data_IF_287007513100
#
_entry.id   IF_287007513100
#
_cell.length_a   1.000
_cell.length_b   1.000
_cell.length_c   1.000
_cell.angle_alpha   90.00
_cell.angle_beta   90.00
_cell.angle_gamma   90.00
#
_symmetry.space_group_name_H-M   'P 1'
#
loop_
_entity.id
_entity.type
_entity.pdbx_description
1 polymer ?
#
# COMPACT_ATOMS: atom_id res chain seq x y z
N UNK A 1 27.02 -33.64 -33.30
CA UNK A 1 27.11 -32.16 -32.83
C UNK A 1 26.21 -31.35 -32.75
N UNK A 2 24.87 -31.78 -32.20
CA UNK A 2 23.65 -31.01 -32.18
C UNK A 2 22.78 -31.50 -30.66
N UNK A 3 23.56 -31.59 -29.47
CA UNK A 3 23.53 -32.36 -28.49
C UNK A 3 23.22 -31.28 -27.10
N UNK A 4 23.97 -30.26 -27.41
CA UNK A 4 24.49 -29.43 -26.23
C UNK A 4 23.58 -27.83 -26.36
N UNK A 5 23.10 -27.90 -26.95
CA UNK A 5 21.94 -26.64 -26.93
C UNK A 5 20.28 -26.71 -26.52
N UNK A 6 19.78 -28.27 -26.29
CA UNK A 6 18.60 -28.21 -25.84
C UNK A 6 18.32 -27.99 -24.08
N UNK A 7 19.74 -28.20 -23.46
CA UNK A 7 19.73 -27.67 -22.15
C UNK A 7 20.02 -26.59 -21.36
N UNK A 8 20.36 -25.80 -22.37
CA UNK A 8 20.50 -24.37 -22.08
C UNK A 8 18.93 -23.65 -22.45
N UNK A 9 18.14 -24.19 -22.89
CA UNK A 9 16.74 -23.80 -23.69
C UNK A 9 15.85 -23.86 -22.42
N UNK A 10 16.15 -25.33 -21.62
CA UNK A 10 15.43 -25.84 -20.71
C UNK A 10 15.83 -25.06 -19.44
N UNK A 11 16.58 -24.76 -18.81
CA UNK A 11 17.11 -23.99 -17.76
C UNK A 11 16.48 -22.82 -17.79
N UNK A 12 16.75 -22.04 -18.48
CA UNK A 12 15.96 -20.32 -19.25
C UNK A 12 14.82 -20.94 -18.51
N UNK A 13 14.40 -21.38 -19.97
CA UNK A 13 12.44 -21.37 -19.35
C UNK A 13 12.52 -21.87 -17.93
N UNK A 14 13.12 -22.85 -17.22
CA UNK A 14 12.80 -23.43 -15.81
C UNK A 14 12.55 -22.09 -14.85
N UNK A 15 13.48 -21.13 -15.23
CA UNK A 15 13.59 -20.05 -14.63
C UNK A 15 12.97 -18.98 -14.60
N UNK A 16 12.04 -18.70 -16.08
CA UNK A 16 11.02 -18.20 -16.43
C UNK A 16 9.95 -18.53 -16.04
N UNK A 17 9.86 -19.81 -16.22
CA UNK A 17 8.34 -20.32 -15.96
C UNK A 17 7.80 -20.03 -14.72
N UNK A 18 9.01 -20.20 -13.85
CA UNK A 18 8.70 -19.99 -12.10
C UNK A 18 8.75 -18.64 -11.98
N UNK A 19 9.19 -17.60 -12.59
CA UNK A 19 8.88 -15.80 -12.40
C UNK A 19 7.50 -15.71 -12.70
N UNK A 20 6.96 -15.77 -13.92
CA UNK A 20 5.93 -15.44 -14.17
C UNK A 20 4.44 -16.30 -13.21
N UNK A 21 4.98 -17.45 -13.18
CA UNK A 21 4.34 -18.48 -12.26
C UNK A 21 4.36 -17.61 -10.96
N UNK A 22 5.15 -16.77 -10.19
CA UNK A 22 5.15 -15.94 -9.10
C UNK A 22 4.54 -14.67 -8.88
N UNK A 23 4.35 -14.32 -10.52
CA UNK A 23 3.88 -12.52 -10.58
C UNK A 23 2.32 -13.23 -10.68
N UNK A 24 1.72 -14.30 -11.17
CA UNK A 24 0.48 -14.32 -11.14
C UNK A 24 -0.04 -14.79 -9.71
N UNK A 25 0.35 -15.60 -9.22
CA UNK A 25 0.37 -16.22 -7.53
C UNK A 25 0.19 -14.90 -7.06
N UNK A 26 1.15 -13.73 -7.05
CA UNK A 26 1.46 -12.57 -6.48
C UNK A 26 0.44 -11.59 -6.85
N UNK A 27 -0.10 -11.72 -8.27
CA UNK A 27 -0.76 -10.71 -8.40
C UNK A 27 -2.65 -10.98 -7.65
N UNK A 28 -2.81 -12.25 -7.87
CA UNK A 28 -4.47 -12.95 -7.46
C UNK A 28 -4.15 -12.68 -5.97
N UNK A 29 -3.17 -13.43 -5.46
CA UNK A 29 -3.13 -12.76 -3.84
C UNK A 29 -3.28 -11.63 -3.68
N UNK A 30 -2.96 -10.34 -4.26
CA UNK A 30 -3.32 -9.18 -3.89
C UNK A 30 -4.98 -8.77 -4.40
N UNK A 31 -5.26 -9.43 -5.53
CA UNK A 31 -6.51 -9.22 -5.86
C UNK A 31 -7.36 -9.48 -5.02
N UNK A 32 -7.28 -10.90 -4.03
CA UNK A 32 -8.06 -11.96 -3.33
C UNK A 32 -8.08 -10.52 -1.87
N UNK A 33 -6.99 -10.28 -1.38
CA UNK A 33 -7.06 -9.77 -0.35
C UNK A 33 -7.50 -8.64 -0.23
N UNK A 34 -7.59 -7.84 -1.17
CA UNK A 34 -8.23 -6.82 -1.57
C UNK A 34 -9.87 -6.37 -1.90
N UNK A 35 -10.04 -7.75 -2.07
CA UNK A 35 -11.49 -7.87 -2.01
C UNK A 35 -12.11 -8.59 -0.82
N UNK A 36 -11.48 -9.29 0.09
CA UNK A 36 -11.58 -9.83 1.39
C UNK A 36 -11.16 -8.44 2.26
N UNK A 37 -10.54 -7.83 2.49
CA UNK A 37 -10.57 -6.40 3.49
C UNK A 37 -11.33 -5.67 2.62
N UNK A 38 -11.77 -5.08 1.82
CA UNK A 38 -12.14 -4.05 1.16
C UNK A 38 -13.70 -3.53 2.10
N UNK A 39 -14.35 -4.32 2.69
CA UNK A 39 -15.75 -3.84 3.80
C UNK A 39 -14.64 -3.02 5.23
N UNK A 40 -13.61 -4.10 5.56
CA UNK A 40 -13.15 -3.73 6.12
C UNK A 40 -12.14 -1.75 5.90
N UNK A 41 -11.57 -1.77 5.15
CA UNK A 41 -11.32 -0.60 4.37
C UNK A 41 -12.06 0.64 4.43
N UNK A 42 -13.23 0.42 3.94
CA UNK A 42 -14.72 1.36 3.67
C UNK A 42 -15.09 1.48 5.25
N UNK A 43 -15.06 0.77 6.57
CA UNK A 43 -15.03 0.94 7.76
C UNK A 43 -14.05 1.73 8.08
N UNK A 44 -12.97 1.91 8.03
CA UNK A 44 -11.95 2.63 8.18
C UNK A 44 -11.79 4.14 7.57
N UNK A 45 -12.25 4.26 6.39
CA UNK A 45 -12.31 5.31 5.47
C UNK A 45 -13.06 6.31 5.99
N UNK A 46 -14.50 5.48 6.60
CA UNK A 46 -15.35 6.21 7.25
C UNK A 46 -15.14 7.03 8.75
N UNK A 47 -14.08 6.57 9.34
CA UNK A 47 -13.45 7.14 10.83
C UNK A 47 -12.50 8.04 10.19
N UNK A 48 -11.90 8.45 9.02
CA UNK A 48 -11.23 8.26 8.65
C UNK A 48 -11.88 10.17 8.36
N UNK A 49 -12.65 9.93 7.36
CA UNK A 49 -13.54 11.14 6.76
C UNK A 49 -14.43 11.70 8.07
N UNK A 50 -15.28 10.94 8.77
CA UNK A 50 -16.07 11.85 9.47
C UNK A 50 -15.85 11.65 11.15
N UNK A 51 -14.64 11.29 11.36
CA UNK A 51 -14.23 10.72 12.93
C UNK A 51 -15.09 9.93 13.97
N UNK A 52 -15.99 8.86 13.26
CA UNK A 52 -16.99 8.09 14.22
C UNK A 52 -16.49 6.76 14.20
N UNK A 53 -17.39 6.38 15.22
CA UNK A 53 -16.87 4.92 15.60
C UNK A 53 -17.10 3.95 14.63
N UNK A 54 -16.01 2.97 14.89
CA UNK A 54 -16.49 2.12 13.94
C UNK A 54 -17.60 0.51 13.77
N UNK A 55 -18.25 1.02 14.89
CA UNK A 55 -19.57 0.34 15.24
C UNK A 55 -20.61 1.32 14.37
N UNK A 56 -20.79 2.40 14.33
CA UNK A 56 -21.39 3.31 14.02
C UNK A 56 -20.85 3.57 12.35
N UNK A 57 -20.03 3.58 11.59
CA UNK A 57 -19.22 3.61 10.57
C UNK A 57 -20.00 2.44 9.73
N UNK A 58 -19.75 0.83 10.51
CA UNK A 58 -20.87 -0.29 10.22
C UNK A 58 -22.06 -0.32 10.14
N UNK A 59 -22.38 0.27 10.52
CA UNK A 59 -24.18 0.20 10.17
C UNK A 59 -24.72 1.17 9.35
N UNK A 60 -23.63 2.33 8.87
CA UNK A 60 -24.14 3.30 8.34
C UNK A 60 -23.82 2.34 6.72
N UNK A 61 -22.76 1.90 6.73
CA UNK A 61 -22.47 1.10 5.45
C UNK A 61 -23.15 -0.62 5.45
N UNK A 62 -23.83 -0.64 6.10
CA UNK A 62 -24.74 -2.07 6.04
C UNK A 62 -26.23 -1.16 6.29
N UNK A 63 -26.41 -0.35 6.07
CA UNK A 63 -28.06 0.57 5.56
C UNK A 63 -27.60 1.08 3.98
N UNK A 64 -26.53 0.89 3.61
CA UNK A 64 -26.29 1.73 2.07
C UNK A 64 -26.17 0.63 1.23
N UNK A 65 -26.48 -0.63 1.63
CA UNK A 65 -26.19 -1.73 1.12
C UNK A 65 -24.79 -2.87 0.19
N UNK A 66 -24.74 -3.60 -0.20
CA UNK A 66 -23.75 -4.36 -0.54
C UNK A 66 -23.57 -3.58 -1.87
N UNK A 67 -24.04 -3.53 -2.78
CA UNK A 67 -23.24 -2.83 -3.64
C UNK A 67 -22.31 -1.42 -3.38
N UNK A 68 -22.85 -0.67 -2.62
CA UNK A 68 -22.40 0.56 -2.10
C UNK A 68 -20.91 0.27 -1.32
N UNK A 69 -21.20 -0.69 -0.96
CA UNK A 69 -20.13 -1.85 0.03
C UNK A 69 -18.75 -1.99 -0.52
N UNK A 70 -19.17 -2.06 -2.16
CA UNK A 70 -17.72 -2.57 -3.10
C UNK A 70 -17.63 -1.56 -3.89
N UNK A 71 -18.60 -0.60 -3.72
CA UNK A 71 -18.02 0.31 -4.81
C UNK A 71 -17.18 1.06 -4.58
N UNK A 72 -16.18 1.51 -5.48
CA UNK A 72 -14.65 1.68 -5.71
C UNK A 72 -13.38 0.70 -5.29
N UNK A 73 -14.36 -0.14 -5.60
CA UNK A 73 -13.17 -1.58 -5.38
C UNK A 73 -12.07 -1.76 -6.88
N UNK A 74 -12.52 -1.13 -7.87
CA UNK A 74 -11.48 -1.33 -8.89
C UNK A 74 -10.49 -0.34 -9.31
N UNK A 75 -10.30 0.98 -8.10
CA UNK A 75 -9.18 1.60 -8.57
C UNK A 75 -7.99 0.92 -7.53
N UNK A 76 -8.09 0.56 -6.30
CA UNK A 76 -7.20 0.00 -5.80
C UNK A 76 -6.42 -1.58 -6.18
N UNK A 77 -7.94 -2.01 -6.66
CA UNK A 77 -7.30 -3.88 -7.76
C UNK A 77 -6.11 -3.22 -8.66
N UNK A 78 -6.25 -2.56 -9.45
CA UNK A 78 -5.95 -1.60 -10.68
C UNK A 78 -4.10 -1.17 -9.67
N UNK A 79 -4.15 -0.32 -8.76
CA UNK A 79 -3.16 0.68 -8.48
C UNK A 79 -2.30 -0.58 -7.42
N UNK A 80 -2.62 -1.38 -7.04
CA UNK A 80 -1.88 -2.22 -6.13
C UNK A 80 -0.95 -3.11 -6.87
N UNK A 81 -1.07 -3.39 -8.12
CA UNK A 81 -0.18 -4.42 -8.95
C UNK A 81 0.83 -3.34 -9.72
N UNK A 82 0.88 -1.69 -10.27
CA UNK A 82 1.66 -0.96 -10.59
C UNK A 82 2.26 -0.23 -8.87
N UNK A 83 1.78 -0.08 -8.07
CA UNK A 83 2.48 0.17 -6.76
C UNK A 83 3.99 -0.46 -6.56
N UNK A 84 3.81 -2.15 -6.93
CA UNK A 84 4.78 -2.98 -5.97
C UNK A 84 5.48 -2.97 -6.99
N UNK A 85 5.50 -3.23 -8.09
CA UNK A 85 6.24 -2.84 -9.43
C UNK A 85 7.18 -1.76 -9.56
N UNK A 86 6.78 -0.95 -9.32
CA UNK A 86 7.24 0.47 -9.05
C UNK A 86 8.03 1.00 -8.01
N UNK A 87 7.09 0.36 -6.97
CA UNK A 87 8.41 0.40 -5.28
C UNK A 87 9.37 -0.51 -5.88
N UNK A 88 9.77 -1.17 -5.74
CA UNK A 88 10.68 -2.14 -5.91
C UNK A 88 11.76 -1.86 -7.55
N UNK A 89 10.68 -2.07 -8.61
CA UNK A 89 11.98 -1.31 -9.34
C UNK A 89 12.71 -0.66 -9.78
N UNK A 90 11.66 0.58 -9.36
CA UNK A 90 12.34 1.99 -9.42
C UNK A 90 13.50 2.04 -8.12
N UNK A 91 13.26 1.64 -7.08
CA UNK A 91 14.01 1.28 -5.65
C UNK A 91 15.75 0.86 -6.30
N UNK A 92 15.42 -0.15 -7.35
CA UNK A 92 17.07 -0.68 -7.64
C UNK A 92 17.46 -0.20 -8.79
N UNK A 93 16.52 0.73 -9.57
CA UNK A 93 16.61 1.49 -10.72
C UNK A 93 17.63 2.81 -9.79
N UNK A 94 17.30 3.51 -9.34
CA UNK A 94 17.60 4.18 -7.96
C UNK A 94 19.02 4.36 -7.62
N UNK A 95 18.99 2.81 -6.81
CA UNK A 95 20.17 2.34 -6.49
C UNK A 95 21.82 2.26 -7.56
N UNK A 96 20.80 2.13 -8.53
CA UNK A 96 22.14 1.49 -9.95
C UNK A 96 22.20 3.01 -10.26
N UNK A 97 21.72 4.24 -10.14
CA UNK A 97 22.04 5.20 -10.50
C UNK A 97 22.86 6.03 -9.33
N UNK A 98 22.55 5.73 -8.25
CA UNK A 98 23.54 6.18 -7.49
C UNK A 98 24.61 5.90 -6.68
N UNK A 99 24.99 4.60 -7.43
CA UNK A 99 25.91 3.59 -6.97
C UNK A 99 26.09 3.00 -5.91
N UNK A 100 24.74 2.97 -4.89
CA UNK A 100 24.38 1.78 -4.19
C UNK A 100 23.68 0.62 -4.36
N UNK A 101 24.63 -0.13 -4.64
CA UNK A 101 24.54 -1.47 -5.07
C UNK A 101 25.08 -2.37 -3.64
N UNK A 102 24.15 -3.17 -3.18
CA UNK A 102 24.64 -4.18 -2.24
C UNK A 102 26.22 -5.11 -2.48
N UNK A 103 26.73 -5.33 -3.33
CA UNK A 103 27.72 -5.54 -3.59
C UNK A 103 29.10 -5.14 -3.59
N UNK A 104 29.00 -3.44 -3.90
CA UNK A 104 30.32 -2.13 -3.29
C UNK A 104 30.45 -2.95 -2.16
N UNK A 105 29.45 -2.86 -1.22
CA UNK A 105 29.53 -1.82 0.18
C UNK A 105 29.48 -2.65 1.23
N UNK A 106 30.57 -3.65 1.65
CA UNK A 106 31.22 -3.80 2.78
C UNK A 106 32.06 -3.03 3.48
N UNK A 107 32.01 -1.59 3.64
CA UNK A 107 33.36 -0.46 3.85
C UNK A 107 32.88 0.62 4.03
N UNK A 108 31.81 1.48 3.88
CA UNK A 108 31.83 2.99 4.35
C UNK A 108 30.02 2.84 5.37
N UNK A 109 30.06 3.56 6.54
CA UNK A 109 28.89 4.50 6.46
C UNK A 109 27.99 4.83 6.37
N UNK A 110 28.18 5.96 4.66
CA UNK A 110 27.96 6.12 4.50
C UNK A 110 26.24 5.92 3.74
N UNK A 111 26.31 4.10 3.98
CA UNK A 111 25.22 3.58 3.50
C UNK A 111 24.01 3.89 3.68
N UNK A 112 23.50 4.49 4.55
CA UNK A 112 22.47 4.73 5.06
C UNK A 112 21.67 6.03 4.76
N UNK A 113 22.00 6.93 3.45
CA UNK A 113 22.04 8.36 3.31
C UNK A 113 21.62 8.05 1.61
N UNK A 114 22.45 7.41 0.96
CA UNK A 114 22.46 6.83 -0.57
C UNK A 114 20.92 5.80 -0.91
N UNK A 115 20.65 4.87 0.46
CA UNK A 115 19.44 4.07 0.29
C UNK A 115 18.44 4.44 0.40
N UNK A 116 18.27 5.84 1.78
CA UNK A 116 17.34 6.57 1.72
C UNK A 116 16.80 7.45 1.02
N UNK A 117 17.62 8.09 0.07
CA UNK A 117 17.52 8.86 -1.19
C UNK A 117 16.81 7.76 -2.54
N UNK A 118 17.66 6.72 -2.44
CA UNK A 118 16.69 5.98 -3.93
C UNK A 118 15.54 5.66 -2.89
N UNK A 119 15.39 5.30 -2.37
CA UNK A 119 13.77 5.05 -1.35
C UNK A 119 12.69 5.97 -1.50
N UNK A 120 13.23 7.38 -1.45
CA UNK A 120 12.54 8.64 -1.39
C UNK A 120 11.82 9.05 -3.24
N UNK A 121 13.02 8.26 -3.71
CA UNK A 121 13.12 8.75 -5.05
C UNK A 121 11.92 7.39 -5.44
N UNK A 122 11.98 6.19 -4.72
CA UNK A 122 10.86 4.85 -5.82
C UNK A 122 9.60 5.75 -4.81
N UNK A 123 9.42 6.11 -3.95
CA UNK A 123 8.26 6.49 -2.88
C UNK A 123 7.69 7.37 -3.90
N UNK A 124 8.34 8.55 -4.39
CA UNK A 124 8.07 9.98 -5.64
C UNK A 124 7.60 9.35 -6.48
N UNK A 125 8.14 8.48 -7.25
CA UNK A 125 7.73 7.83 -8.61
C UNK A 125 6.17 6.81 -8.05
N UNK A 126 5.79 6.16 -7.00
CA UNK A 126 4.87 5.56 -6.64
C UNK A 126 4.03 6.90 -6.49
N UNK A 127 4.09 8.18 -6.36
CA UNK A 127 3.11 9.15 -6.20
C UNK A 127 1.89 9.35 -7.00
N UNK A 128 3.01 9.27 -8.33
CA UNK A 128 2.66 9.32 -9.70
C UNK A 128 0.93 8.20 -9.86
N UNK A 129 0.67 7.54 -8.90
CA UNK A 129 -0.55 6.85 -8.83
C UNK A 129 -1.63 7.58 -8.26
N UNK A 130 -1.32 8.88 -7.42
CA UNK A 130 -2.52 9.73 -7.15
C UNK A 130 -3.71 9.72 -7.27
N UNK A 131 -4.38 9.61 -9.16
CA UNK A 131 -5.14 9.13 -9.42
C UNK A 131 -6.45 8.41 -9.05
N UNK A 132 -5.53 6.77 -9.19
CA UNK A 132 -6.22 5.98 -8.18
C UNK A 132 -6.85 6.45 -6.91
N UNK A 133 -5.88 6.18 -6.21
CA UNK A 133 -6.16 7.06 -4.69
C UNK A 133 -7.62 8.04 -4.68
N UNK A 134 -7.18 8.91 -5.89
CA UNK A 134 -8.40 10.02 -5.56
C UNK A 134 -9.63 9.54 -6.24
N UNK A 135 -9.58 8.68 -7.14
CA UNK A 135 -10.97 8.02 -7.47
C UNK A 135 -11.85 7.19 -6.98
N UNK A 136 -10.62 6.47 -5.85
CA UNK A 136 -11.13 5.44 -4.71
C UNK A 136 -11.96 5.82 -3.95
N UNK A 137 -10.64 7.24 -3.34
CA UNK A 137 -11.65 7.86 -2.00
C UNK A 137 -13.13 8.68 -2.61
N UNK A 138 -13.46 9.20 -3.58
CA UNK A 138 -14.29 9.79 -4.10
C UNK A 138 -15.88 8.83 -4.39
N UNK A 139 -15.60 7.57 -4.92
CA UNK A 139 -16.03 6.43 -4.79
C UNK A 139 -16.58 5.84 -3.54
N UNK A 140 -15.33 6.26 -2.10
CA UNK A 140 -16.40 5.95 -1.11
C UNK A 140 -16.67 6.24 -0.01
N UNK A 141 -16.92 7.71 -0.62
CA UNK A 141 -17.01 8.71 0.01
C UNK A 141 -19.30 9.07 -0.31
N UNK A 142 -19.72 9.12 0.66
CA UNK A 142 -21.52 9.25 0.47
C UNK A 142 -22.21 10.15 -0.10
N UNK A 143 -21.16 11.86 0.37
CA UNK A 143 -21.56 12.87 -0.64
C UNK A 143 -21.82 12.70 -2.03
N UNK A 144 -21.05 11.42 -2.84
CA UNK A 144 -21.23 11.16 -4.00
C UNK A 144 -22.10 10.00 -4.77
N UNK A 145 -22.80 9.30 -3.36
CA UNK A 145 -23.43 8.05 -3.72
C UNK A 145 -24.26 8.05 -5.09
N UNK A 146 -25.29 10.00 -5.16
CA UNK A 146 -25.82 9.79 -6.34
C UNK A 146 -25.54 10.44 -7.50
N UNK A 147 -24.19 10.51 -7.35
CA UNK A 147 -23.46 11.33 -8.03
C UNK A 147 -22.46 10.95 -9.34
N UNK A 148 -21.93 9.70 -8.92
CA UNK A 148 -21.35 8.31 -9.73
C UNK A 148 -21.62 7.05 -9.95
N UNK A 149 -22.10 6.26 -10.51
CA UNK A 149 -23.08 4.65 -10.96
C UNK A 149 -21.62 3.91 -11.12
N UNK A 150 -20.01 4.39 -11.97
CA UNK A 150 -18.86 3.30 -11.61
C UNK A 150 -17.60 4.48 -11.60
N UNK A 151 -17.08 3.77 -11.75
CA UNK A 151 -15.43 4.05 -11.82
C UNK A 151 -15.55 5.12 -12.76
N UNK A 152 -15.81 4.85 -13.98
CA UNK A 152 -15.70 5.58 -15.30
C UNK A 152 -16.24 6.94 -15.52
N UNK A 153 -17.47 6.51 -14.99
CA UNK A 153 -18.44 8.17 -14.72
C UNK A 153 -17.48 9.15 -13.84
N UNK A 154 -17.00 8.49 -12.48
CA UNK A 154 -16.02 9.44 -11.48
C UNK A 154 -14.79 10.12 -12.47
N UNK A 155 -14.29 9.15 -13.09
CA UNK A 155 -13.16 9.67 -13.58
C UNK A 155 -13.63 10.45 -14.66
N UNK A 156 -14.72 10.50 -15.57
CA UNK A 156 -14.81 11.47 -16.83
C UNK A 156 -15.54 12.98 -15.62
N UNK A 157 -16.23 12.61 -14.91
CA UNK A 157 -16.48 13.80 -13.79
C UNK A 157 -15.50 14.53 -13.54
N UNK A 158 -14.26 13.89 -13.06
CA UNK A 158 -13.27 14.50 -12.38
C UNK A 158 -12.52 15.32 -13.60
N UNK A 159 -12.63 14.75 -14.85
CA UNK A 159 -11.56 15.31 -15.67
C UNK A 159 -12.37 16.84 -16.29
N UNK A 160 -13.96 16.39 -15.84
CA UNK A 160 -14.68 17.77 -16.31
C UNK A 160 -13.66 19.17 -15.23
N UNK A 161 -13.58 19.11 -14.27
CA UNK A 161 -12.73 20.04 -13.31
C UNK A 161 -11.67 20.12 -13.71
N UNK A 162 -11.49 19.70 -14.96
CA UNK A 162 -9.31 19.67 -15.21
C UNK A 162 -8.41 18.50 -14.88
N UNK A 163 -7.40 17.93 -15.62
CA UNK A 163 -6.69 17.11 -15.49
C UNK A 163 -5.75 17.11 -13.71
N UNK A 164 -5.29 18.14 -14.07
CA UNK A 164 -4.85 19.08 -11.90
C UNK A 164 -5.83 17.95 -11.27
N UNK A 165 -7.04 18.15 -11.47
CA UNK A 165 -8.35 17.51 -10.28
C UNK A 165 -7.80 16.13 -9.65
N UNK A 166 -7.59 14.92 -10.72
CA UNK A 166 -6.90 14.19 -10.36
C UNK A 166 -5.46 13.77 -9.32
N UNK A 167 -4.75 15.03 -9.09
CA UNK A 167 -3.67 15.10 -8.23
C UNK A 167 -3.87 16.17 -7.29
N UNK A 168 -5.18 15.98 -6.51
CA UNK A 168 -5.66 16.52 -5.54
C UNK A 168 -5.26 15.57 -4.37
N UNK A 169 -4.27 16.51 -3.53
CA UNK A 169 -3.66 15.90 -2.22
C UNK A 169 -1.86 15.05 -2.89
N UNK A 170 -1.65 15.82 -4.03
CA UNK A 170 -0.51 14.81 -4.72
C UNK A 170 0.13 15.10 -3.38
N UNK A 171 0.97 16.28 -2.83
CA UNK A 171 2.20 16.39 -1.53
C UNK A 171 1.88 15.94 -0.63
N UNK A 172 0.71 15.51 -0.63
CA UNK A 172 0.24 14.59 0.82
C UNK A 172 1.00 13.18 0.55
N UNK A 173 0.47 12.74 -0.51
CA UNK A 173 0.63 11.41 -0.96
C UNK A 173 2.51 11.36 -1.18
N UNK A 174 2.99 12.55 -1.70
CA UNK A 174 4.75 12.44 -1.62
C UNK A 174 5.23 12.34 -0.65
N UNK A 175 4.36 13.01 0.31
CA UNK A 175 5.32 13.06 1.64
C UNK A 175 5.26 11.47 2.12
N UNK A 176 4.09 11.49 2.17
CA UNK A 176 3.62 10.12 3.41
C UNK A 176 4.50 9.02 2.41
N UNK A 177 4.67 8.85 0.87
CA UNK A 177 5.24 7.71 0.54
C UNK A 177 6.58 7.36 -0.05
N UNK A 178 7.72 8.57 0.42
CA UNK A 178 9.12 9.03 0.13
C UNK A 178 9.39 8.68 2.08
N UNK A 179 8.60 9.52 2.89
CA UNK A 179 9.35 8.98 4.05
C UNK A 179 8.60 7.33 4.79
N UNK A 180 7.84 7.08 4.28
CA UNK A 180 7.39 5.57 4.43
C UNK A 180 8.27 4.43 3.63
N UNK A 181 8.40 4.81 2.38
CA UNK A 181 9.53 3.90 2.12
C UNK A 181 10.87 4.02 2.80
N UNK A 182 11.66 4.78 2.99
CA UNK A 182 12.78 5.32 3.57
C UNK A 182 12.84 4.81 5.18
N UNK A 183 11.78 4.63 5.34
CA UNK A 183 11.41 4.02 6.78
C UNK A 183 11.63 2.29 6.70
N UNK A 184 10.51 1.88 5.65
CA UNK A 184 10.44 0.46 5.17
C UNK A 184 11.82 0.09 4.71
N UNK A 185 12.64 0.49 3.73
CA UNK A 185 13.99 -0.06 3.81
C UNK A 185 15.03 0.57 4.65
N UNK A 186 14.53 1.16 5.93
CA UNK A 186 16.07 1.68 6.33
C UNK A 186 15.52 0.20 7.56
N UNK A 187 14.51 0.43 8.23
CA UNK A 187 13.83 -0.29 9.19
C UNK A 187 13.91 -1.81 9.03
N UNK A 188 13.53 -2.39 7.80
CA UNK A 188 13.43 -4.03 7.28
C UNK A 188 14.47 -4.82 7.96
N UNK A 189 15.73 -4.88 7.94
CA UNK A 189 16.86 -5.52 8.50
C UNK A 189 16.87 -5.43 9.79
N UNK A 190 16.94 -4.31 10.29
CA UNK A 190 16.80 -3.98 11.98
C UNK A 190 15.80 -5.01 12.50
N UNK A 191 14.26 -4.86 11.88
CA UNK A 191 13.43 -5.62 12.45
C UNK A 191 13.60 -6.90 12.08
N UNK A 192 13.72 -7.43 11.45
CA UNK A 192 14.17 -8.71 11.05
C UNK A 192 14.74 -9.25 12.33
N UNK A 193 16.14 -9.05 12.00
CA UNK A 193 17.11 -9.94 13.01
C UNK A 193 16.63 -9.05 14.53
N UNK A 194 15.72 -8.38 15.04
CA UNK A 194 15.25 -8.38 16.52
C UNK A 194 14.09 -9.26 16.80
N UNK A 195 13.83 -9.92 15.70
CA UNK A 195 12.38 -10.94 15.71
C UNK A 195 12.99 -12.16 15.41
N UNK A 196 14.57 -12.56 14.89
CA UNK A 196 14.63 -13.60 14.26
C UNK A 196 15.76 -14.29 16.08
N UNK A 197 16.26 -13.50 16.65
CA UNK A 197 16.92 -13.70 17.75
C UNK A 197 16.39 -14.21 18.78
N UNK A 198 14.59 -14.04 18.45
CA UNK A 198 13.52 -14.44 19.97
C UNK A 198 12.84 -15.99 19.79
N UNK A 199 13.28 -16.60 18.46
CA UNK A 199 12.56 -17.69 17.88
C UNK A 199 13.21 -18.72 17.67
N UNK A 200 13.86 -19.92 18.77
CA UNK A 200 14.59 -21.01 18.20
C UNK A 200 14.43 -21.65 17.03
N UNK A 201 15.72 -21.99 16.59
CA UNK A 201 15.78 -22.73 15.37
C UNK A 201 15.69 -24.07 15.52
N UNK A 202 14.65 -24.33 15.05
CA UNK A 202 13.96 -26.20 14.58
C UNK A 202 13.66 -26.45 13.53
N UNK A 203 13.11 -25.51 12.84
CA UNK A 203 12.08 -25.53 11.18
C UNK A 203 13.25 -25.54 10.57
N UNK A 204 12.80 -26.30 8.63
CA UNK A 204 13.54 -26.01 7.47
C UNK A 204 13.84 -24.50 7.10
N UNK A 205 15.18 -24.58 6.74
CA UNK A 205 15.76 -23.08 6.94
C UNK A 205 15.35 -21.85 5.42
N UNK A 206 14.61 -22.41 4.98
CA UNK A 206 13.73 -21.98 3.91
C UNK A 206 12.36 -21.45 4.04
N UNK A 207 11.57 -22.59 5.25
CA UNK A 207 10.32 -21.56 5.53
C UNK A 207 10.46 -21.06 6.44
N UNK A 208 11.84 -21.46 7.42
CA UNK A 208 11.81 -20.27 8.36
C UNK A 208 11.94 -18.92 8.15
N UNK A 209 12.84 -18.93 6.90
CA UNK A 209 13.56 -17.83 6.46
C UNK A 209 12.22 -16.76 5.84
N UNK A 210 11.28 -17.42 5.48
CA UNK A 210 9.84 -16.61 4.87
C UNK A 210 9.31 -16.51 5.61
N UNK A 211 8.95 -17.19 6.67
CA UNK A 211 7.97 -17.01 7.76
C UNK A 211 8.01 -15.78 8.77
N UNK A 212 9.87 -15.19 9.00
CA UNK A 212 9.97 -14.60 9.36
C UNK A 212 10.54 -13.09 8.57
N UNK A 213 10.76 -13.23 7.82
CA UNK A 213 10.73 -12.16 6.38
C UNK A 213 9.15 -11.53 6.46
N UNK A 214 8.36 -12.54 6.66
CA UNK A 214 6.71 -12.25 6.68
C UNK A 214 6.01 -11.74 7.70
N UNK A 215 6.73 -12.38 9.31
CA UNK A 215 6.37 -11.85 10.28
C UNK A 215 7.12 -10.23 10.41
N UNK A 216 8.39 -10.48 10.11
CA UNK A 216 8.92 -9.04 10.19
C UNK A 216 8.53 -7.96 9.41
N UNK A 217 8.03 -8.07 8.18
CA UNK A 217 7.39 -7.20 7.20
C UNK A 217 6.01 -6.91 7.57
N UNK A 218 5.45 -7.76 7.77
CA UNK A 218 3.48 -7.42 8.90
C UNK A 218 3.52 -6.24 9.57
N UNK A 219 4.41 -7.00 10.83
CA UNK A 219 4.26 -5.61 11.58
C UNK A 219 5.45 -4.57 11.21
N UNK A 220 6.67 -4.14 10.92
CA UNK A 220 7.10 -3.27 10.25
C UNK A 220 5.70 -2.56 9.19
N UNK A 221 5.34 -3.12 8.59
CA UNK A 221 4.52 -2.15 7.90
C UNK A 221 2.60 -1.95 8.47
N UNK A 222 2.60 -2.40 9.61
CA UNK A 222 1.44 -2.75 10.11
C UNK A 222 1.82 -1.36 11.52
N UNK A 223 3.17 -1.28 11.71
CA UNK A 223 3.74 -0.10 12.66
C UNK A 223 3.93 1.16 11.79
N UNK A 224 4.19 1.16 10.68
CA UNK A 224 4.63 2.84 9.36
C UNK A 224 3.39 2.87 9.41
N UNK A 225 2.17 2.20 9.25
CA UNK A 225 0.66 2.39 8.37
C UNK A 225 0.22 3.34 10.20
N UNK A 226 0.57 3.21 11.00
CA UNK A 226 0.03 3.41 12.12
C UNK A 226 0.66 4.98 12.62
N UNK A 227 1.85 5.07 12.36
CA UNK A 227 2.51 6.50 12.35
C UNK A 227 2.07 7.23 11.60
N UNK A 228 1.79 7.05 10.29
CA UNK A 228 1.05 7.91 8.93
C UNK A 228 -0.37 7.66 9.06
N UNK A 229 -0.57 7.22 10.03
CA UNK A 229 -2.42 7.48 10.27
C UNK A 229 -2.76 8.81 10.09
N UNK A 230 -2.43 10.06 10.64
CA UNK A 230 -2.70 11.11 11.15
C UNK A 230 -2.42 11.92 9.24
N UNK A 231 -1.53 11.43 8.49
CA UNK A 231 -1.59 11.98 7.24
C UNK A 231 -2.28 11.39 6.57
N UNK A 232 -2.66 10.28 6.76
CA UNK A 232 -3.94 9.31 6.10
C UNK A 232 -4.84 10.15 6.25
N UNK A 233 -5.10 10.40 6.66
CA UNK A 233 -6.67 11.20 7.90
C UNK A 233 -6.84 12.71 6.83
N UNK A 234 -6.05 13.12 6.91
CA UNK A 234 -5.74 14.63 6.00
C UNK A 234 -5.87 14.58 4.58
N UNK A 235 -4.92 13.12 4.17
CA UNK A 235 -5.18 12.58 2.55
C UNK A 235 -6.23 12.28 2.48
N UNK A 236 -7.40 11.58 3.22
CA UNK A 236 -8.56 11.52 3.09
C UNK A 236 -9.71 12.24 3.08
N UNK A 237 -9.67 13.27 3.63
CA UNK A 237 -10.00 14.51 3.79
C UNK A 237 -9.69 15.74 2.41
N UNK A 238 -8.84 15.71 2.15
CA UNK A 238 -8.39 16.44 0.76
C UNK A 238 -8.60 15.64 -0.50
N UNK A 239 -8.88 14.41 -0.57
CA UNK A 239 -9.58 13.81 -1.51
C UNK A 239 -10.72 13.36 -1.43
N UNK A 240 -11.16 13.88 -0.20
CA UNK A 240 -13.14 13.60 -0.34
C UNK A 240 -13.83 15.59 -1.05
N UNK A 241 -13.14 16.10 -1.44
CA UNK A 241 -13.34 17.46 -2.03
C UNK A 241 -13.42 17.23 -2.98
N UNK A 242 -14.49 18.07 -3.91
CA UNK A 242 -13.91 17.88 -5.38
C UNK A 242 -15.34 18.84 -6.15
N UNK A 243 -14.16 19.93 -6.98
CA UNK A 243 -14.68 21.16 -7.36
C UNK A 243 -14.85 22.62 -6.04
N UNK A 244 -14.36 22.36 -5.05
CA UNK A 244 -13.91 23.22 -4.26
C UNK A 244 -12.42 23.89 -4.14
N UNK A 245 -12.29 25.02 -3.77
CA UNK A 245 -10.48 25.57 -3.67
C UNK A 245 -9.64 24.36 -3.26
N UNK A 246 -8.70 24.14 -3.18
CA UNK A 246 -8.11 23.45 -2.71
C UNK A 246 -7.05 24.30 -1.51
N UNK A 247 -7.53 23.36 -0.47
CA UNK A 247 -6.99 23.45 0.75
C UNK A 247 -5.30 23.19 1.10
N UNK A 248 -4.37 23.73 1.81
CA UNK A 248 -3.34 23.90 1.89
C UNK A 248 -3.07 22.38 3.44
N UNK A 249 -2.50 21.79 2.94
CA UNK A 249 -2.32 20.87 4.05
C UNK A 249 -2.11 21.07 5.47
N UNK A 250 -1.94 21.97 5.94
CA UNK A 250 -1.57 22.70 7.22
C UNK A 250 -2.85 22.81 7.69
N UNK A 251 -3.84 23.48 7.10
CA UNK A 251 -5.14 24.00 7.04
C UNK A 251 -5.98 23.46 7.13
N UNK A 252 -6.08 22.23 6.43
CA UNK A 252 -6.69 20.60 6.43
C UNK A 252 -6.38 19.89 8.16
N UNK A 253 -4.75 19.59 8.27
CA UNK A 253 -4.25 19.42 9.58
C UNK A 253 -4.89 20.08 11.10
N UNK A 254 -5.42 21.69 11.06
CA UNK A 254 -5.56 22.47 11.71
C UNK A 254 -7.36 21.96 11.91
N UNK A 255 -8.27 22.08 10.67
CA UNK A 255 -9.35 21.68 10.75
C UNK A 255 -10.17 19.95 11.06
N UNK A 256 -9.10 19.48 10.82
CA UNK A 256 -8.98 17.73 11.49
C UNK A 256 -8.81 17.81 13.19
N UNK A 257 -8.17 18.88 13.39
CA UNK A 257 -7.64 18.83 14.93
C UNK A 257 -8.63 19.53 15.73
N UNK A 258 -9.26 20.65 14.91
CA UNK A 258 -10.34 20.56 15.43
C UNK A 258 -11.27 20.50 15.59
N UNK A 259 -12.10 19.57 13.98
CA UNK A 259 -13.32 18.26 14.55
C UNK A 259 -12.68 17.19 15.49
N UNK A 260 -11.93 17.43 16.03
CA UNK A 260 -10.88 16.06 16.69
C UNK A 260 -11.33 16.35 18.09
N UNK A 261 -12.03 17.48 18.50
CA UNK A 261 -11.49 17.73 19.96
C UNK A 261 -10.08 18.32 20.55
N UNK A 262 -9.34 18.45 19.80
CA UNK A 262 -7.65 18.94 20.31
C UNK A 262 -7.50 17.47 20.58
N UNK A 263 -8.13 15.76 20.26
CA UNK A 263 -7.73 15.26 20.89
C UNK A 263 -6.72 14.38 20.29
N UNK A 264 -5.18 14.20 20.25
CA UNK A 264 -4.74 13.01 19.79
C UNK A 264 -5.21 11.24 19.59
N UNK A 265 -6.10 10.74 20.30
CA UNK A 265 -6.43 9.67 20.33
C UNK A 265 -7.77 9.39 19.86
N UNK A 266 -8.28 10.81 19.53
CA UNK A 266 -9.19 10.99 18.24
C UNK A 266 -8.49 11.62 16.93
N UNK A 267 -7.63 12.00 16.57
CA UNK A 267 -6.83 11.59 15.48
C UNK A 267 -6.18 10.65 15.13
N UNK A 268 -6.26 9.53 15.91
CA UNK A 268 -5.73 8.40 15.78
C UNK A 268 -6.84 7.67 15.90
N UNK A 269 -8.00 8.29 15.71
CA UNK A 269 -9.34 7.23 15.82
C UNK A 269 -9.38 5.84 14.24
N UNK A 270 -9.60 4.85 14.26
CA UNK A 270 -9.31 3.84 13.25
C UNK A 270 -7.59 3.31 13.01
N UNK A 271 -7.05 3.75 13.66
CA UNK A 271 -5.89 3.27 13.29
C UNK A 271 -5.49 1.90 14.21
N UNK A 272 -6.17 0.89 15.10
CA UNK A 272 -6.67 -0.14 15.56
C UNK A 272 -6.57 -0.84 14.36
N UNK A 273 -7.89 -0.29 13.87
CA UNK A 273 -8.38 -1.05 12.49
C UNK A 273 -7.67 -1.51 11.58
N UNK A 274 -7.15 -0.16 11.24
CA UNK A 274 -5.92 0.16 10.18
C UNK A 274 -5.01 -1.24 10.37
N UNK A 275 -4.46 -1.55 11.65
CA UNK A 275 -2.86 -1.85 12.19
C UNK A 275 -3.64 -3.65 11.97
N UNK A 276 -4.98 -3.93 12.61
CA UNK A 276 -5.05 -5.07 12.24
C UNK A 276 -4.94 -5.24 10.82
N UNK A 277 -5.97 -4.84 9.90
CA UNK A 277 -5.90 -4.90 9.07
C UNK A 277 -4.57 -5.12 7.76
N UNK A 278 -4.06 -4.27 8.55
CA UNK A 278 -2.13 -4.57 7.58
C UNK A 278 -1.65 -6.13 8.45
N UNK A 279 -2.32 -6.51 9.39
CA UNK A 279 -1.67 -7.55 9.56
C UNK A 279 -2.07 -8.91 8.77
N UNK A 280 -3.88 -8.61 8.59
CA UNK A 280 -4.48 -9.50 8.15
C UNK A 280 -4.26 -9.37 6.74
N UNK A 281 -4.20 -8.51 6.21
CA UNK A 281 -3.59 -8.29 4.72
C UNK A 281 -2.27 -8.80 4.32
N UNK A 282 -1.33 -8.88 5.25
CA UNK A 282 0.29 -9.81 5.28
C UNK A 282 -0.25 -11.47 5.21
N UNK A 283 -1.09 -11.92 6.24
CA UNK A 283 -0.91 -12.97 6.39
C UNK A 283 -2.09 -14.01 5.19
N UNK A 284 -3.28 -13.17 4.67
CA UNK A 284 -3.65 -13.96 3.67
C UNK A 284 -3.43 -13.57 2.27
N UNK A 285 -2.29 -12.77 2.08
CA UNK A 285 -1.74 -12.51 0.77
C UNK A 285 -0.65 -13.77 1.08
N UNK A 286 0.04 -13.91 2.23
CA UNK A 286 1.12 -15.00 1.89
C UNK A 286 0.85 -16.30 1.94
N UNK A 287 -0.84 -16.46 2.75
CA UNK A 287 -1.61 -17.85 2.25
C UNK A 287 -2.37 -18.45 1.26
N UNK A 288 -2.41 -17.09 0.59
CA UNK A 288 -3.01 -17.24 -0.78
C UNK A 288 -1.89 -17.20 -1.91
N UNK A 289 -0.65 -16.51 -1.59
CA UNK A 289 0.53 -16.90 -2.66
C UNK A 289 0.87 -18.19 -2.36
N UNK A 290 1.20 -19.12 -1.50
CA UNK A 290 1.47 -19.99 -1.22
C UNK A 290 0.86 -21.15 -1.67
N UNK A 291 -0.55 -21.04 -1.47
CA UNK A 291 -1.59 -22.18 -1.54
C UNK A 291 -1.81 -22.05 -3.44
N UNK A 292 -1.41 -21.22 -4.32
CA UNK A 292 -1.46 -21.27 -5.46
C UNK A 292 -0.47 -21.16 -6.01
N UNK A 293 0.80 -21.10 -5.90
CA UNK A 293 1.99 -21.88 -6.02
C UNK A 293 1.90 -23.24 -6.00
N UNK A 294 1.77 -23.88 -4.78
CA UNK A 294 0.73 -25.51 -4.73
C UNK A 294 0.13 -26.25 -5.88
N UNK A 295 -0.82 -25.06 -6.12
CA UNK A 295 -1.63 -25.33 -7.61
C UNK A 295 -0.62 -25.69 -9.25
N UNK A 296 0.26 -24.40 -9.17
CA UNK A 296 0.90 -24.61 -9.84
C UNK A 296 2.61 -25.49 -10.45
N UNK A 297 2.07 -26.51 -9.19
CA UNK A 297 3.86 -26.83 -9.26
C UNK A 297 3.26 -28.52 -9.14
#
# INVERSE_FOLDING_TARGET
>A
MASSDASVITSSTKHQRGSHVDFICGWSAGCIVTVILYPLNKVIFRQQLHAIPSSEAAIQLKSEGIRYLYRGLLPPLMKRTSSTAIMFGMYEKYQNILGCTYESDRRKTSFTFCHAQAAAMAGATESLLTPFERVQTLLQSNAYHGKFRNTIEAVKTVSNHGFLEFYRGFHVILFRNAFSNILFFSLRDPFKYAILDKFPTKCERTSYNLFSDFVSGSVLGASLSTLFFPVNVVKTKIQADMGKKYDHFFNVLKDVWNERDHSLKEVYRGAQLNFIRSLLAWGITNATFEYMRKWFT
#
